data_IF_664275142002
#
_entry.id   IF_664275142002
#
_cell.length_a   1.000
_cell.length_b   1.000
_cell.length_c   1.000
_cell.angle_alpha   90.00
_cell.angle_beta   90.00
_cell.angle_gamma   90.00
#
_symmetry.space_group_name_H-M   'P 1'
#
loop_
_entity.id
_entity.type
_entity.pdbx_description
1 polymer ?
#
# COMPACT_ATOMS: atom_id res chain seq x y z
N UNK A 1 -22.46 30.25 4.73
CA UNK A 1 -21.19 30.23 4.02
C UNK A 1 -20.36 29.15 4.93
N UNK A 2 -20.65 27.72 4.03
CA UNK A 2 -20.04 27.01 4.64
C UNK A 2 -18.48 26.72 3.98
N UNK A 3 -17.27 27.34 4.73
CA UNK A 3 -16.00 27.70 4.69
C UNK A 3 -15.55 26.26 4.56
N UNK A 4 -15.77 25.14 3.67
CA UNK A 4 -14.95 23.79 3.97
C UNK A 4 -13.39 24.44 4.01
N UNK A 5 -13.12 24.48 4.68
CA UNK A 5 -11.99 24.46 4.98
C UNK A 5 -10.82 23.05 4.64
N UNK A 6 -10.44 23.27 3.02
CA UNK A 6 -9.96 21.99 2.73
C UNK A 6 -8.74 22.01 3.34
N UNK A 7 -8.10 21.42 4.26
CA UNK A 7 -6.79 21.67 5.28
C UNK A 7 -5.78 20.49 4.02
N UNK A 8 -5.20 21.41 3.08
CA UNK A 8 -4.27 20.69 2.37
C UNK A 8 -2.57 20.23 3.12
N UNK A 9 -2.84 18.84 3.04
CA UNK A 9 -1.79 18.88 3.84
C UNK A 9 -0.38 18.82 3.13
N UNK A 10 0.29 19.43 3.94
CA UNK A 10 1.65 20.14 3.68
C UNK A 10 2.92 19.14 3.54
N UNK A 11 3.26 19.22 2.37
CA UNK A 11 4.51 17.89 2.67
C UNK A 11 5.97 18.31 2.46
N UNK A 12 6.90 17.95 2.92
CA UNK A 12 8.29 18.43 2.70
C UNK A 12 9.06 17.62 1.87
N UNK A 13 10.15 17.09 1.09
CA UNK A 13 11.06 16.68 0.47
C UNK A 13 12.58 16.58 1.76
N UNK A 14 13.33 15.98 2.60
CA UNK A 14 14.36 15.96 2.99
C UNK A 14 15.70 15.01 2.17
N UNK A 15 16.42 15.79 1.57
CA UNK A 15 17.73 14.86 0.89
C UNK A 15 18.08 14.93 1.92
N UNK A 16 19.00 13.89 3.01
CA UNK A 16 20.49 13.25 3.23
C UNK A 16 21.70 13.50 2.34
N UNK A 17 23.06 13.64 2.98
CA UNK A 17 23.87 13.50 2.57
C UNK A 17 24.18 12.23 2.45
N UNK A 18 23.51 11.52 3.89
CA UNK A 18 24.08 9.63 4.07
C UNK A 18 22.85 9.34 4.21
N UNK A 19 23.01 7.69 3.87
CA UNK A 19 22.03 7.27 3.75
C UNK A 19 20.97 6.67 5.28
N UNK A 20 22.05 6.69 5.96
CA UNK A 20 22.20 6.20 7.27
C UNK A 20 21.52 7.68 7.76
N UNK A 21 21.42 8.64 7.71
CA UNK A 21 20.37 9.48 8.45
C UNK A 21 19.21 9.78 8.08
N UNK A 22 18.66 8.67 6.94
CA UNK A 22 17.37 8.48 6.62
C UNK A 22 16.46 7.78 7.21
N UNK A 23 17.34 6.48 8.26
CA UNK A 23 16.83 5.83 8.82
C UNK A 23 16.86 6.92 10.51
N UNK A 24 17.76 7.90 10.38
CA UNK A 24 17.45 8.61 12.09
C UNK A 24 16.15 9.36 11.89
N UNK A 25 16.12 10.26 10.50
CA UNK A 25 15.20 10.26 10.14
C UNK A 25 13.97 10.25 10.51
N UNK A 26 13.73 8.68 9.72
CA UNK A 26 12.59 8.43 9.87
C UNK A 26 11.87 8.13 11.61
N UNK A 27 12.63 8.21 12.24
CA UNK A 27 12.00 7.76 14.20
C UNK A 27 11.85 9.52 14.63
N UNK A 28 11.42 10.43 13.23
CA UNK A 28 11.21 11.46 14.12
C UNK A 28 9.62 11.81 13.53
N UNK A 29 8.87 10.54 13.48
CA UNK A 29 7.45 10.89 13.29
C UNK A 29 6.99 11.15 13.90
N UNK A 30 5.58 11.65 14.42
CA UNK A 30 5.06 11.96 15.98
C UNK A 30 5.61 13.36 16.13
N UNK A 31 6.52 13.66 15.83
CA UNK A 31 7.34 15.57 15.96
C UNK A 31 6.54 15.84 16.36
N UNK A 32 6.28 17.26 17.36
CA UNK A 32 5.48 18.34 16.93
C UNK A 32 6.26 19.57 16.38
N UNK A 33 5.71 20.06 15.24
CA UNK A 33 6.39 20.90 14.63
C UNK A 33 5.27 21.89 14.30
N UNK A 34 5.76 23.03 15.52
CA UNK A 34 4.63 24.19 15.54
C UNK A 34 3.60 23.58 16.51
N UNK A 35 2.21 23.45 16.11
CA UNK A 35 1.37 23.16 16.22
C UNK A 35 0.73 21.59 15.79
N UNK A 36 1.80 20.88 15.08
CA UNK A 36 1.01 19.52 14.64
C UNK A 36 2.54 18.74 13.81
N UNK A 37 1.98 17.21 14.63
CA UNK A 37 2.59 16.50 14.50
C UNK A 37 3.29 16.10 13.41
N UNK A 38 4.48 15.83 12.67
CA UNK A 38 4.91 15.33 11.43
C UNK A 38 4.65 13.79 11.05
N UNK A 39 4.62 13.13 10.01
CA UNK A 39 4.86 11.88 9.87
C UNK A 39 6.26 11.66 8.39
N UNK A 40 6.98 10.92 8.71
CA UNK A 40 8.15 11.13 8.28
C UNK A 40 8.49 9.68 7.26
N UNK A 41 8.09 9.72 6.11
CA UNK A 41 8.07 8.32 5.06
C UNK A 41 9.05 8.39 4.47
N UNK A 42 9.86 7.25 4.42
CA UNK A 42 11.32 7.26 3.35
C UNK A 42 10.31 7.40 1.66
N UNK A 43 11.54 8.36 1.11
CA UNK A 43 11.45 8.76 -0.32
C UNK A 43 12.06 7.10 -0.98
N UNK A 44 11.90 6.41 -1.68
CA UNK A 44 13.37 5.77 -2.37
C UNK A 44 13.39 6.34 -3.79
N UNK A 45 12.78 6.92 -3.99
CA UNK A 45 13.67 7.46 -5.28
C UNK A 45 14.72 8.59 -5.29
N UNK A 46 15.95 8.67 -5.79
CA UNK A 46 17.12 9.28 -5.60
C UNK A 46 17.18 11.00 -6.10
N UNK A 47 16.00 11.06 -6.73
CA UNK A 47 15.86 12.62 -7.44
C UNK A 47 14.33 12.98 -6.69
N UNK A 48 14.41 14.18 -5.67
CA UNK A 48 13.36 14.85 -5.90
C UNK A 48 12.64 15.30 -6.88
N UNK A 49 10.65 14.69 -6.74
CA UNK A 49 10.09 15.08 -8.16
C UNK A 49 9.84 16.89 -7.77
N UNK A 50 9.01 17.18 -8.70
CA UNK A 50 8.36 18.71 -8.69
C UNK A 50 7.02 18.71 -7.65
N UNK A 51 6.43 19.45 -7.59
CA UNK A 51 5.29 19.18 -7.16
C UNK A 51 4.42 18.95 -7.90
N UNK A 52 4.22 19.15 -9.46
CA UNK A 52 3.31 19.00 -10.43
C UNK A 52 3.02 17.27 -10.43
N UNK A 53 4.34 16.54 -10.47
CA UNK A 53 4.72 15.35 -10.37
C UNK A 53 4.19 14.17 -9.27
N UNK A 54 4.45 15.04 -8.45
CA UNK A 54 4.36 14.42 -7.06
C UNK A 54 2.79 14.40 -6.70
N UNK A 55 1.79 15.48 -6.90
CA UNK A 55 0.83 15.44 -6.71
C UNK A 55 -0.04 14.52 -7.49
N UNK A 56 0.51 14.25 -9.14
CA UNK A 56 -0.20 13.63 -9.74
C UNK A 56 0.37 11.99 -9.45
N UNK A 57 1.34 11.71 -8.75
CA UNK A 57 1.43 10.41 -8.55
C UNK A 57 0.20 9.96 -6.78
N UNK A 58 -0.44 11.05 -6.43
CA UNK A 58 -1.08 10.53 -5.07
C UNK A 58 -0.86 11.66 -3.83
N UNK A 59 0.57 12.14 -4.38
CA UNK A 59 0.57 12.53 -2.55
C UNK A 59 1.06 11.90 -2.11
N UNK A 60 1.67 12.40 -0.35
CA UNK A 60 1.91 11.93 0.28
C UNK A 60 1.60 10.20 0.85
N UNK A 61 2.53 9.74 0.64
CA UNK A 61 2.28 8.00 0.97
C UNK A 61 2.15 7.60 2.39
N UNK A 62 1.39 7.79 3.34
CA UNK A 62 1.09 6.77 4.89
C UNK A 62 -0.09 6.66 4.70
N UNK A 63 0.17 4.99 5.25
CA UNK A 63 -0.90 4.01 5.28
C UNK A 63 -2.30 4.49 6.09
N UNK A 64 -3.10 5.23 5.58
CA UNK A 64 -4.79 5.57 6.05
C UNK A 64 -4.47 6.96 5.60
N UNK A 65 -3.75 7.69 4.65
CA UNK A 65 -3.38 9.05 4.38
C UNK A 65 -3.58 8.93 2.65
N UNK A 66 -3.66 7.81 1.96
CA UNK A 66 -3.32 8.20 0.71
C UNK A 66 -4.83 8.54 -0.14
N UNK A 67 -4.49 9.27 -1.21
CA UNK A 67 -5.42 9.28 -1.97
C UNK A 67 -5.41 9.27 -3.67
N UNK A 68 -6.43 8.83 -4.32
CA UNK A 68 -6.10 8.87 -5.71
C UNK A 68 -5.50 9.92 -6.30
N UNK A 69 -4.72 9.80 -7.28
CA UNK A 69 -4.58 11.10 -8.33
C UNK A 69 -5.91 12.11 -8.65
N UNK A 70 -5.47 13.49 -8.98
CA UNK A 70 -6.80 14.39 -8.98
C UNK A 70 -7.29 13.79 -10.43
N UNK A 71 -6.74 13.61 -11.55
CA UNK A 71 -7.18 13.44 -12.43
C UNK A 71 -7.78 11.55 -12.82
N UNK A 72 -7.92 10.83 -11.57
CA UNK A 72 -8.85 9.46 -10.98
C UNK A 72 -10.06 9.99 -10.29
N UNK A 73 -11.67 9.72 -11.13
CA UNK A 73 -12.32 10.25 -10.53
C UNK A 73 -13.35 9.38 -10.34
N UNK A 74 -13.85 9.00 -8.78
CA UNK A 74 -15.19 8.04 -8.53
C UNK A 74 -16.40 8.83 -9.18
N UNK A 75 -17.38 7.66 -9.29
CA UNK A 75 -18.88 7.95 -9.65
C UNK A 75 -19.50 6.70 -9.35
N UNK A 76 -20.74 6.81 -8.73
CA UNK A 76 -21.70 5.65 -8.06
C UNK A 76 -23.03 6.16 -8.89
N UNK A 77 -22.78 5.18 -10.03
CA UNK A 77 -24.05 4.93 -10.90
C UNK A 77 -25.33 4.13 -10.46
N UNK A 78 -26.72 3.98 -10.32
CA UNK A 78 -28.11 3.38 -10.20
C UNK A 78 -27.79 2.53 -11.28
N UNK A 79 -28.24 1.06 -11.27
CA UNK A 79 -28.57 0.31 -12.06
C UNK A 79 -30.49 -0.14 -12.21
N UNK A 80 -30.62 -0.65 -13.28
CA UNK A 80 -31.93 -0.71 -13.45
C UNK A 80 -32.65 -1.67 -12.42
N UNK A 81 -32.06 -2.55 -11.49
CA UNK A 81 -32.60 -3.35 -10.88
C UNK A 81 -32.13 -2.71 -9.11
N UNK A 82 -32.28 -1.90 -9.29
CA UNK A 82 -31.84 -1.16 -7.76
C UNK A 82 -30.70 -1.18 -7.10
N UNK A 83 -29.60 -1.73 -7.74
CA UNK A 83 -28.43 -1.72 -7.03
C UNK A 83 -27.77 -1.08 -7.86
N UNK A 84 -25.94 -0.19 -6.85
CA UNK A 84 -25.73 0.82 -7.01
C UNK A 84 -24.06 0.32 -7.50
N UNK A 85 -23.13 1.07 -8.27
CA UNK A 85 -22.10 0.00 -8.56
C UNK A 85 -21.13 1.80 -9.10
N UNK A 86 -19.71 1.49 -8.13
CA UNK A 86 -19.07 2.93 -8.08
C UNK A 86 -18.23 2.23 -9.32
N UNK A 87 -17.95 3.20 -10.73
CA UNK A 87 -17.25 3.16 -11.70
C UNK A 87 -16.02 4.55 -11.32
N UNK A 88 -14.47 4.08 -11.55
CA UNK A 88 -13.66 4.65 -11.32
C UNK A 88 -12.90 4.94 -12.59
N UNK A 89 -13.25 6.85 -13.19
CA UNK A 89 -12.32 6.47 -14.62
C UNK A 89 -10.64 7.57 -14.38
N UNK A 90 -9.99 6.92 -15.21
CA UNK A 90 -8.92 7.50 -15.31
C UNK A 90 -8.76 7.60 -17.01
N UNK A 91 -8.51 9.09 -17.27
CA UNK A 91 -8.21 9.70 -18.75
C UNK A 91 -7.12 9.39 -18.80
N UNK A 92 -5.82 8.89 -18.08
CA UNK A 92 -4.59 8.39 -18.41
C UNK A 92 -4.90 7.00 -18.95
N UNK A 93 -4.99 6.19 -18.34
CA UNK A 93 -5.77 4.53 -19.07
C UNK A 93 -6.46 4.50 -19.93
N UNK A 94 -7.13 5.13 -20.37
CA UNK A 94 -7.99 5.15 -21.82
C UNK A 94 -6.72 5.95 -22.74
N UNK A 95 -5.91 6.53 -22.36
CA UNK A 95 -5.26 7.58 -23.67
C UNK A 95 -3.80 5.95 -23.74
N UNK A 96 -4.14 5.42 -22.90
CA UNK A 96 -2.70 4.47 -23.01
C UNK A 96 -3.34 3.27 -23.94
N UNK A 97 -4.48 3.10 -23.87
CA UNK A 97 -5.12 2.10 -24.39
C UNK A 97 -5.34 0.41 -23.56
N UNK A 98 -5.46 0.85 -22.04
CA UNK A 98 -5.06 0.49 -21.41
C UNK A 98 -6.80 -0.40 -20.75
N UNK A 99 -7.22 -1.22 -20.31
CA UNK A 99 -8.42 -1.81 -19.48
C UNK A 99 -8.93 -1.03 -18.06
N UNK A 100 -10.29 -0.70 -18.48
CA UNK A 100 -10.80 -0.02 -17.51
C UNK A 100 -11.24 -0.49 -16.12
N UNK A 101 -11.13 0.30 -15.07
CA UNK A 101 -11.05 -0.54 -14.03
C UNK A 101 -12.71 -1.11 -13.64
N UNK A 102 -12.35 -2.17 -12.97
CA UNK A 102 -13.64 -3.01 -12.77
C UNK A 102 -14.61 -2.20 -12.04
N UNK A 103 -15.78 -2.40 -11.45
CA UNK A 103 -17.00 -2.05 -11.20
C UNK A 103 -16.97 -2.16 -9.78
N UNK A 104 -17.27 -1.52 -8.60
CA UNK A 104 -17.19 -1.48 -7.54
C UNK A 104 -18.46 -1.97 -6.69
N UNK A 105 -18.95 -2.55 -5.65
CA UNK A 105 -20.12 -1.83 -5.02
C UNK A 105 -20.36 -0.29 -4.34
N UNK A 106 -21.49 0.26 -4.77
CA UNK A 106 -21.90 1.55 -5.10
C UNK A 106 -21.36 2.38 -3.22
N UNK A 107 -21.59 1.32 -2.28
CA UNK A 107 -21.39 1.62 -0.88
C UNK A 107 -20.06 1.65 -0.57
N UNK A 108 -19.01 1.11 -1.33
CA UNK A 108 -17.84 0.95 -0.97
C UNK A 108 -17.02 2.19 -0.71
N UNK A 109 -16.03 2.32 0.45
CA UNK A 109 -15.69 3.26 1.19
C UNK A 109 -14.44 3.57 0.45
N UNK A 110 -14.82 4.83 0.25
CA UNK A 110 -13.70 5.85 -0.73
C UNK A 110 -11.97 5.04 -0.44
N UNK A 111 -11.78 5.12 1.43
CA UNK A 111 -10.12 4.81 1.20
C UNK A 111 -9.99 3.22 1.07
N UNK A 112 -11.44 2.64 1.20
CA UNK A 112 -11.45 1.12 0.37
C UNK A 112 -11.25 0.73 -1.33
N UNK A 113 -11.86 1.72 -1.92
CA UNK A 113 -11.63 2.27 -3.05
C UNK A 113 -10.33 2.24 -3.65
N UNK A 114 -9.63 3.57 -2.77
CA UNK A 114 -8.21 3.94 -2.96
C UNK A 114 -7.23 2.82 -3.08
N UNK A 115 -7.59 1.89 -1.66
CA UNK A 115 -6.13 0.59 -1.62
C UNK A 115 -6.52 -0.33 -2.53
N UNK A 116 -7.90 -0.82 -3.04
CA UNK A 116 -8.54 -1.80 -4.21
C UNK A 116 -7.50 -1.03 -5.28
N UNK A 117 -7.57 0.54 -5.96
CA UNK A 117 -7.22 0.66 -7.15
C UNK A 117 -5.66 0.69 -7.18
N UNK A 118 -4.51 0.55 -5.84
CA UNK A 118 -3.68 0.38 -6.23
C UNK A 118 -3.22 -0.86 -6.22
N UNK A 119 -4.16 -1.85 -5.85
CA UNK A 119 -3.58 -3.54 -5.97
C UNK A 119 -4.35 -3.72 -7.60
N UNK A 120 -3.10 -4.54 -7.64
CA UNK A 120 -3.14 -5.63 -9.36
C UNK A 120 -3.23 -7.06 -8.84
N UNK A 121 -3.79 -7.71 -9.21
CA UNK A 121 -3.97 -9.48 -9.35
C UNK A 121 -2.93 -9.76 -10.50
N UNK A 122 -2.20 -10.45 -9.61
CA UNK A 122 -1.28 -11.08 -11.09
C UNK A 122 -1.35 -12.68 -10.82
N UNK A 123 -2.04 -13.31 -12.18
CA UNK A 123 -1.97 -14.77 -12.27
C UNK A 123 -0.93 -15.18 -13.19
N UNK A 124 -0.85 -16.85 -13.09
CA UNK A 124 0.39 -17.50 -14.02
C UNK A 124 1.73 -17.92 -13.01
N UNK A 125 1.96 -16.88 -12.30
CA UNK A 125 3.32 -17.53 -11.41
C UNK A 125 3.40 -19.04 -11.43
N UNK A 126 4.86 -19.73 -11.19
CA UNK A 126 5.05 -20.74 -11.45
C UNK A 126 4.55 -21.29 -10.00
N UNK A 127 4.10 -22.78 -9.81
CA UNK A 127 3.67 -22.76 -8.34
C UNK A 127 5.06 -23.31 -7.39
N UNK A 128 4.50 -22.64 -6.29
CA UNK A 128 5.77 -22.69 -5.17
C UNK A 128 7.10 -21.85 -5.38
N UNK A 129 6.82 -20.47 -6.43
CA UNK A 129 7.49 -19.43 -7.05
C UNK A 129 8.06 -18.60 -5.23
N UNK A 130 8.73 -17.96 -5.07
CA UNK A 130 9.02 -17.57 -3.53
C UNK A 130 8.47 -16.12 -3.64
N UNK A 131 7.46 -15.73 -2.23
CA UNK A 131 7.38 -14.66 -2.63
C UNK A 131 8.09 -12.82 -2.67
N UNK A 132 9.21 -13.23 -2.02
CA UNK A 132 10.44 -12.42 -2.28
C UNK A 132 10.79 -11.81 -3.66
N UNK A 133 11.21 -12.98 -4.43
CA UNK A 133 11.63 -12.97 -5.53
C UNK A 133 10.58 -12.20 -6.63
N UNK A 134 8.99 -12.33 -6.47
CA UNK A 134 7.58 -11.93 -6.65
C UNK A 134 8.48 -10.60 -6.45
N UNK A 135 8.39 -9.83 -5.18
CA UNK A 135 8.29 -8.83 -4.76
C UNK A 135 9.44 -8.04 -5.38
N UNK A 136 10.69 -8.67 -5.17
CA UNK A 136 11.91 -7.81 -6.32
C UNK A 136 11.78 -7.71 -7.34
N UNK A 137 11.20 -8.75 -8.23
CA UNK A 137 10.75 -8.52 -9.73
C UNK A 137 9.92 -7.24 -9.91
N UNK A 138 8.64 -7.22 -9.10
CA UNK A 138 7.79 -5.51 -9.19
C UNK A 138 8.58 -4.84 -8.61
N UNK A 139 9.23 -4.46 -7.95
CA UNK A 139 10.01 -3.30 -7.04
C UNK A 139 10.80 -2.43 -8.58
N UNK A 140 11.91 -3.81 -9.33
CA UNK A 140 12.53 -3.50 -10.32
C UNK A 140 11.99 -3.29 -11.72
N UNK A 141 10.91 -3.63 -12.05
CA UNK A 141 10.66 -3.77 -13.08
C UNK A 141 9.55 -2.18 -13.26
N UNK A 142 8.39 -2.78 -12.44
CA UNK A 142 6.98 -1.63 -12.46
C UNK A 142 7.08 -0.79 -11.30
N UNK A 143 7.49 -1.01 -10.22
CA UNK A 143 6.88 0.07 -9.67
C UNK A 143 7.26 -0.20 -7.55
N UNK A 144 7.26 1.09 -6.78
CA UNK A 144 7.78 0.27 -5.62
C UNK A 144 6.58 -0.45 -5.14
N UNK A 145 6.49 -1.55 -4.61
CA UNK A 145 5.44 -3.05 -3.65
C UNK A 145 5.64 -2.10 -2.38
N UNK A 146 4.21 -1.72 -1.92
CA UNK A 146 3.60 -1.30 -0.50
C UNK A 146 3.35 -2.78 0.29
N UNK A 147 2.84 -3.75 -0.55
CA UNK A 147 2.55 -5.06 0.33
C UNK A 147 1.68 -6.15 -1.03
N UNK A 148 2.49 -7.29 -0.66
CA UNK A 148 2.07 -8.28 -1.68
C UNK A 148 1.63 -9.62 -0.77
N UNK A 149 0.74 -10.11 -0.99
CA UNK A 149 0.01 -11.78 -0.95
C UNK A 149 0.22 -12.20 -2.30
N UNK A 150 0.88 -13.86 -1.63
CA UNK A 150 0.33 -14.81 -2.74
C UNK A 150 -0.99 -15.25 -2.03
N UNK A 151 -1.34 -16.03 -3.13
CA UNK A 151 -2.85 -16.07 -3.08
C UNK A 151 -2.43 -18.17 -3.63
N UNK A 152 -2.55 -18.78 -2.83
CA UNK A 152 -2.59 -20.33 -3.07
C UNK A 152 -4.10 -20.61 -3.85
N UNK A 153 -4.40 -21.15 -5.10
CA UNK A 153 -5.62 -21.77 -5.05
C UNK A 153 -5.51 -23.28 -4.87
N UNK A 154 -6.50 -23.61 -5.52
CA UNK A 154 -6.63 -25.36 -5.35
C UNK A 154 -5.33 -25.98 -5.70
N UNK A 155 -5.27 -27.06 -5.41
CA UNK A 155 -3.87 -27.71 -5.82
C UNK A 155 -4.37 -28.02 -7.18
N UNK A 156 -5.37 -28.42 -8.19
CA UNK A 156 -5.25 -28.76 -9.20
C UNK A 156 -5.14 -27.60 -10.53
N UNK A 157 -5.17 -26.62 -9.49
CA UNK A 157 -4.12 -25.24 -10.71
C UNK A 157 -2.85 -24.71 -11.01
N UNK A 158 -2.50 -25.43 -11.57
CA UNK A 158 -0.91 -25.79 -12.26
C UNK A 158 -0.11 -24.01 -12.17
N UNK A 159 -0.40 -23.48 -11.82
CA UNK A 159 -0.02 -21.77 -11.15
C UNK A 159 -0.54 -21.23 -10.05
N UNK A 160 0.28 -20.41 -9.59
CA UNK A 160 -0.01 -19.43 -8.21
C UNK A 160 -0.43 -18.14 -8.36
N UNK A 161 -0.39 -17.30 -7.63
CA UNK A 161 -1.74 -16.39 -8.11
C UNK A 161 -0.87 -15.09 -6.84
N UNK A 162 -0.79 -13.93 -7.09
CA UNK A 162 -0.50 -12.85 -6.27
C UNK A 162 -1.02 -11.69 -6.78
N UNK A 163 -1.66 -10.67 -5.31
CA UNK A 163 -2.31 -9.21 -5.19
C UNK A 163 -0.67 -8.62 -4.45
N UNK A 164 -0.58 -7.91 -5.58
CA UNK A 164 0.39 -6.64 -5.03
C UNK A 164 -0.26 -5.45 -5.60
N UNK A 165 -0.02 -4.76 -4.08
CA UNK A 165 -0.49 -3.30 -3.50
C UNK A 165 0.70 -2.77 -3.69
N UNK A 166 0.66 -1.65 -4.75
CA UNK A 166 2.00 -0.53 -4.77
C UNK A 166 2.03 0.49 -4.17
N UNK A 167 2.42 1.38 -3.77
CA UNK A 167 2.68 2.73 -3.16
C UNK A 167 2.49 3.88 -3.93
N UNK A 168 2.76 3.88 -5.05
CA UNK A 168 2.45 5.10 -6.19
C UNK A 168 1.72 4.35 -6.90
N UNK A 169 0.62 4.98 -7.66
CA UNK A 169 -0.76 4.95 -8.37
C UNK A 169 -0.52 4.90 -9.65
N UNK A 170 0.68 5.35 -10.01
CA UNK A 170 1.12 5.43 -11.39
C UNK A 170 2.13 4.10 -11.45
N UNK A 171 2.44 3.03 -10.60
CA UNK A 171 3.08 1.75 -10.47
C UNK A 171 1.92 1.08 -11.64
N UNK A 172 0.63 1.17 -11.46
CA UNK A 172 -0.60 0.47 -11.63
C UNK A 172 -0.83 0.61 -13.37
N UNK A 173 -0.68 1.04 -13.84
CA UNK A 173 -0.89 1.49 -15.68
C UNK A 173 0.76 0.95 -16.04
N UNK A 174 1.92 1.20 -15.47
CA UNK A 174 2.86 0.48 -16.00
C UNK A 174 2.77 -1.38 -15.68
N UNK A 175 2.48 -1.44 -14.94
CA UNK A 175 2.41 -2.98 -14.42
C UNK A 175 1.11 -3.51 -15.67
N UNK A 176 0.16 -3.07 -16.20
CA UNK A 176 -0.81 -3.24 -16.94
C UNK A 176 -0.31 -3.50 -18.09
N UNK A 177 0.86 -2.53 -18.50
CA UNK A 177 1.29 -2.39 -19.82
C UNK A 177 2.28 -3.51 -20.52
N UNK A 178 2.88 -4.35 -19.31
CA UNK A 178 3.92 -5.36 -18.57
C UNK A 178 2.87 -6.72 -18.74
N UNK A 179 1.40 -6.38 -18.62
CA UNK A 179 0.79 -7.67 -18.97
C UNK A 179 1.34 -8.71 -20.38
N UNK A 180 1.84 -9.67 -19.51
CA UNK A 180 2.14 -10.94 -20.61
C UNK A 180 3.77 -11.03 -20.55
N UNK A 181 4.59 -9.86 -19.72
CA UNK A 181 5.44 -10.24 -19.05
C UNK A 181 6.70 -11.31 -19.01
N UNK A 182 7.39 -12.11 -19.62
CA UNK A 182 8.06 -13.55 -18.85
C UNK A 182 8.49 -13.30 -17.76
N UNK A 183 8.43 -14.12 -16.67
CA UNK A 183 8.54 -14.47 -15.77
C UNK A 183 8.97 -15.76 -15.31
N UNK A 184 10.39 -16.62 -15.01
CA UNK A 184 10.91 -17.60 -15.32
C UNK A 184 10.14 -18.71 -16.23
N UNK A 185 9.93 -17.93 -17.31
CA UNK A 185 9.49 -19.05 -18.69
C UNK A 185 7.91 -19.02 -18.89
N UNK A 186 7.05 -18.18 -17.63
CA UNK A 186 5.78 -17.85 -18.11
C UNK A 186 5.46 -16.46 -18.23
N UNK A 187 4.65 -16.36 -18.99
CA UNK A 187 3.81 -14.82 -19.67
C UNK A 187 2.69 -14.82 -18.38
N UNK A 188 3.06 -13.58 -17.08
CA UNK A 188 1.95 -13.62 -16.28
C UNK A 188 0.98 -12.95 -17.19
N UNK A 189 -0.23 -12.78 -16.14
CA UNK A 189 -1.69 -11.98 -16.21
C UNK A 189 -1.59 -11.40 -15.18
N UNK A 190 -1.50 -9.72 -15.47
CA UNK A 190 -1.84 -8.95 -15.33
C UNK A 190 -3.11 -8.22 -14.76
N UNK A 191 -3.83 -7.80 -13.89
CA UNK A 191 -5.30 -7.26 -14.34
C UNK A 191 -5.37 -6.23 -12.75
N UNK A 192 -6.27 -5.46 -13.10
CA UNK A 192 -6.74 -4.49 -12.14
C UNK A 192 -7.24 -5.72 -10.75
N UNK A 193 -6.98 -5.17 -9.30
CA UNK A 193 -7.68 -6.14 -8.67
C UNK A 193 -8.89 -5.56 -8.73
N UNK A 194 -10.33 -6.24 -8.07
CA UNK A 194 -11.14 -6.18 -7.41
C UNK A 194 -11.20 -5.86 -5.88
N UNK A 195 -10.18 -6.20 -5.23
CA UNK A 195 -10.17 -6.63 -3.46
C UNK A 195 -9.09 -6.04 -3.05
N UNK A 196 -9.33 -5.95 -2.06
CA UNK A 196 -7.98 -5.30 -1.42
C UNK A 196 -7.20 -6.71 -0.94
N UNK A 197 -5.77 -5.78 -0.78
CA UNK A 197 -5.08 -6.73 0.11
C UNK A 197 -5.60 -7.29 1.86
N UNK A 198 -5.81 -8.66 1.70
CA UNK A 198 -6.16 -8.78 3.43
C UNK A 198 -4.63 -8.28 4.44
N UNK A 199 -4.80 -7.14 4.77
CA UNK A 199 -3.35 -7.11 5.43
C UNK A 199 -3.77 -7.85 6.87
N UNK A 200 -2.60 -8.76 7.46
CA UNK A 200 -2.35 -8.90 8.61
C UNK A 200 -2.62 -7.86 9.47
N UNK A 201 -3.65 -7.79 10.44
CA UNK A 201 -3.90 -6.90 11.35
C UNK A 201 -2.50 -6.43 12.23
N UNK A 202 -1.92 -6.01 11.85
CA UNK A 202 -1.06 -5.30 12.97
C UNK A 202 -1.77 -5.08 14.20
N UNK A 203 -1.85 -5.89 15.23
CA UNK A 203 -2.76 -5.67 16.74
C UNK A 203 -2.33 -4.53 16.81
N UNK A 204 -2.93 -3.60 17.40
CA UNK A 204 -2.90 -2.59 17.76
C UNK A 204 -1.74 -2.39 18.75
N UNK A 205 -1.21 -0.88 19.39
CA UNK A 205 0.39 -1.27 20.31
C UNK A 205 -0.86 -1.27 21.90
N UNK A 206 -2.08 -0.77 21.86
CA UNK A 206 -3.17 -1.16 23.12
C UNK A 206 -3.71 -2.57 22.82
N UNK A 207 -3.65 -3.42 21.68
CA UNK A 207 -3.90 -4.63 22.51
C UNK A 207 -3.04 -5.50 22.49
N UNK A 208 -1.95 -4.78 21.87
CA UNK A 208 -0.45 -6.00 21.71
C UNK A 208 -0.27 -5.89 23.96
N UNK A 209 -0.11 -4.23 24.46
CA UNK A 209 -0.06 -4.13 25.74
C UNK A 209 -0.70 -4.99 26.76
N UNK A 210 -2.53 -5.20 26.50
CA UNK A 210 -3.75 -5.16 27.31
C UNK A 210 -3.29 -6.90 27.52
N UNK A 211 -2.79 -7.97 25.99
CA UNK A 211 -2.39 -9.07 26.54
C UNK A 211 -0.59 -9.46 26.95
N UNK A 212 -0.32 -8.35 26.56
CA UNK A 212 1.28 -8.93 27.92
C UNK A 212 1.10 -8.48 29.22
N UNK A 213 0.15 -7.96 29.73
CA UNK A 213 -0.22 -7.55 30.48
C UNK A 213 -1.05 -8.55 31.36
N UNK A 214 -2.17 -9.05 30.78
CA UNK A 214 -2.92 -10.47 30.82
C UNK A 214 -2.10 -11.59 31.21
N UNK A 215 -0.86 -11.78 30.91
CA UNK A 215 0.30 -13.26 30.22
C UNK A 215 1.24 -12.44 31.64
N UNK A 216 1.42 -11.43 32.34
CA UNK A 216 1.74 -10.99 33.15
C UNK A 216 1.11 -11.51 34.79
N UNK A 217 -0.05 -11.27 34.48
CA UNK A 217 -1.04 -11.14 35.18
C UNK A 217 -1.31 -13.17 35.46
N UNK A 218 -0.97 -13.88 34.79
CA UNK A 218 -1.15 -15.60 34.30
C UNK A 218 0.20 -15.80 34.80
N UNK A 219 1.18 -15.35 35.29
CA UNK A 219 2.19 -16.18 35.73
C UNK A 219 2.79 -17.11 34.85
N UNK A 220 2.92 -16.98 32.95
CA UNK A 220 3.26 -17.43 32.24
C UNK A 220 5.43 -16.90 32.52
N UNK A 221 5.69 -18.27 32.00
CA UNK A 221 7.74 -18.40 32.27
C UNK A 221 8.67 -17.31 31.67
N UNK A 222 9.17 -17.04 32.53
CA UNK A 222 10.75 -16.56 32.10
C UNK A 222 10.98 -16.13 30.53
N UNK A 223 10.88 -16.88 29.89
CA UNK A 223 11.10 -16.86 28.65
C UNK A 223 10.12 -16.27 27.83
N UNK A 224 8.77 -16.21 28.06
CA UNK A 224 8.09 -14.77 27.68
C UNK A 224 8.45 -13.43 28.13
N UNK A 225 8.88 -13.08 29.07
CA UNK A 225 9.17 -12.22 29.81
C UNK A 225 10.46 -11.39 28.70
N UNK A 226 11.13 -12.51 28.82
CA UNK A 226 12.94 -12.80 28.15
C UNK A 226 12.72 -11.97 26.74
N UNK A 227 11.78 -12.80 25.87
CA UNK A 227 11.36 -12.14 24.39
C UNK A 227 10.58 -10.89 24.30
N UNK A 228 10.01 -10.58 25.63
CA UNK A 228 9.02 -9.33 25.81
C UNK A 228 10.38 -7.96 26.04
N UNK A 229 10.85 -8.48 26.88
CA UNK A 229 12.19 -7.44 27.24
C UNK A 229 13.25 -7.30 25.89
N UNK A 230 13.65 -8.38 25.24
CA UNK A 230 14.15 -8.12 24.06
C UNK A 230 13.12 -7.19 22.60
N UNK A 231 12.30 -7.52 22.92
CA UNK A 231 11.34 -6.87 21.58
C UNK A 231 11.10 -5.13 22.51
N UNK A 232 10.78 -4.71 23.88
CA UNK A 232 10.97 -3.48 24.18
C UNK A 232 12.24 -3.10 24.10
N UNK A 233 13.53 -3.17 23.98
CA UNK A 233 14.45 -3.19 23.54
C UNK A 233 14.75 -2.86 22.50
N UNK A 234 14.43 -3.72 21.44
CA UNK A 234 14.14 -2.99 19.70
C UNK A 234 13.16 -1.83 19.65
N UNK A 235 11.72 -1.94 19.94
CA UNK A 235 11.00 -0.82 20.23
C UNK A 235 11.74 0.15 20.93
N UNK A 236 12.18 0.75 22.28
CA UNK A 236 12.99 1.40 23.03
C UNK A 236 14.13 2.06 22.00
N UNK A 237 14.89 1.52 20.98
CA UNK A 237 15.90 1.70 20.25
C UNK A 237 14.93 2.16 19.02
N UNK A 238 13.60 1.80 18.51
CA UNK A 238 13.12 2.17 17.17
C UNK A 238 12.20 3.40 18.02
N UNK A 239 11.92 3.94 19.49
CA UNK A 239 11.42 5.26 19.78
C UNK A 239 12.38 5.84 20.31
N UNK A 240 13.53 6.23 20.38
CA UNK A 240 14.66 6.58 20.05
C UNK A 240 15.18 7.08 19.05
#
# INVERSE_FOLDING_TARGET
MNITSSTTSKCAFIKYDDDRAVEVGQHLTNTVLIDRAIVCAPFLQSTIPDEATFINSGGPVTAGQRQLPPHVTNKVQELEDGSSVLLTADPQMEALGLPAYPPLPGNTDLAKVEEIRRTIYVGNLPKGVDGQAVLDFFNSFVGEVMYLRMATGPDTLPCAYAYIEFTNQTSVPIALQNNGIDYQGRPLRIQHSRVAIIKPQAKSADQALEEVEEAIRMGKTLKVIEKAKLIKQETKRQAR
#
